data_IF_398457565731
#
_entry.id   IF_398457565731
#
_cell.length_a   1.000
_cell.length_b   1.000
_cell.length_c   1.000
_cell.angle_alpha   90.00
_cell.angle_beta   90.00
_cell.angle_gamma   90.00
#
_symmetry.space_group_name_H-M   'P 1'
#
loop_
_entity.id
_entity.type
_entity.pdbx_description
1 polymer ?
#
# COMPACT_ATOMS: atom_id res chain seq x y z
N UNK A 1 6.85 -26.33 -32.32
CA UNK A 1 8.20 -26.71 -31.12
C UNK A 1 7.92 -25.87 -30.01
N UNK A 2 7.45 -26.40 -29.18
CA UNK A 2 6.90 -26.07 -27.70
C UNK A 2 8.68 -25.75 -26.81
N UNK A 3 7.94 -24.46 -26.43
CA UNK A 3 9.39 -24.20 -25.10
C UNK A 3 8.24 -23.84 -23.84
N UNK A 4 8.18 -25.17 -23.19
CA UNK A 4 7.72 -24.82 -21.80
C UNK A 4 8.02 -24.21 -20.82
N UNK A 5 8.27 -23.09 -20.58
CA UNK A 5 9.10 -22.42 -19.36
C UNK A 5 8.42 -23.18 -18.02
N UNK A 6 9.03 -23.68 -17.58
CA UNK A 6 8.56 -24.38 -15.97
C UNK A 6 8.90 -23.18 -15.07
N UNK A 7 7.77 -22.42 -14.27
CA UNK A 7 8.48 -21.45 -13.26
C UNK A 7 8.23 -22.13 -11.99
N UNK A 8 9.16 -23.54 -11.24
CA UNK A 8 8.87 -23.93 -9.97
C UNK A 8 9.40 -22.98 -8.94
N UNK A 9 8.31 -22.45 -7.90
CA UNK A 9 8.75 -22.46 -6.59
C UNK A 9 9.91 -22.30 -6.13
N UNK A 10 10.24 -20.81 -5.76
CA UNK A 10 11.06 -20.19 -4.99
C UNK A 10 10.54 -19.42 -3.57
N UNK A 11 8.93 -19.81 -3.13
CA UNK A 11 9.04 -18.57 -2.08
C UNK A 11 9.37 -19.11 -0.68
N UNK A 12 10.47 -20.16 -0.31
CA UNK A 12 10.93 -20.58 1.04
C UNK A 12 12.51 -19.62 0.92
N UNK A 13 12.93 -18.90 0.01
CA UNK A 13 14.17 -18.90 0.38
C UNK A 13 14.71 -17.41 1.01
N UNK A 14 13.56 -16.59 0.94
CA UNK A 14 13.60 -15.20 1.27
C UNK A 14 13.76 -15.01 2.99
N UNK A 15 13.02 -15.25 3.45
CA UNK A 15 13.06 -15.69 4.78
C UNK A 15 14.01 -16.27 5.71
N UNK A 16 14.78 -17.38 4.73
CA UNK A 16 15.66 -18.19 5.53
C UNK A 16 16.99 -17.46 5.21
N UNK A 17 17.15 -17.06 4.26
CA UNK A 17 18.88 -15.76 3.38
C UNK A 17 18.42 -14.79 4.45
N UNK A 18 17.39 -14.24 4.70
CA UNK A 18 17.51 -13.23 6.04
C UNK A 18 17.71 -13.83 7.31
N UNK A 19 17.19 -14.98 7.71
CA UNK A 19 17.80 -15.19 8.83
C UNK A 19 19.15 -15.67 9.25
N UNK A 20 19.64 -16.28 7.96
CA UNK A 20 21.00 -16.53 8.11
C UNK A 20 21.93 -15.08 7.94
N UNK A 21 21.80 -14.15 6.82
CA UNK A 21 22.59 -12.95 7.12
C UNK A 21 22.42 -12.21 8.10
N UNK A 22 20.79 -12.44 8.58
CA UNK A 22 20.77 -11.67 9.97
C UNK A 22 21.33 -12.10 11.56
N UNK A 23 21.81 -13.18 11.25
CA UNK A 23 22.49 -13.70 12.30
C UNK A 23 24.19 -14.05 11.99
N UNK A 24 24.50 -14.26 10.83
CA UNK A 24 26.13 -14.15 10.51
C UNK A 24 26.16 -12.24 10.71
N UNK A 25 25.56 -11.64 10.66
CA UNK A 25 25.91 -9.86 10.62
C UNK A 25 25.81 -9.47 12.30
N UNK A 26 24.97 -10.41 13.08
CA UNK A 26 25.02 -10.10 14.99
C UNK A 26 26.01 -10.81 15.23
N UNK A 27 26.28 -12.21 14.68
CA UNK A 27 27.72 -12.52 15.34
C UNK A 27 28.99 -11.81 14.95
N UNK A 28 28.95 -11.00 13.79
CA UNK A 28 29.98 -10.33 13.99
C UNK A 28 30.24 -8.69 14.40
N UNK A 29 28.90 -8.28 14.81
CA UNK A 29 28.83 -6.94 15.73
C UNK A 29 28.79 -7.16 17.17
N UNK A 30 28.29 -8.61 17.14
CA UNK A 30 29.04 -9.13 18.86
C UNK A 30 29.64 -9.29 19.39
N UNK A 31 30.62 -9.54 18.34
CA UNK A 31 32.23 -10.04 18.73
C UNK A 31 33.08 -8.54 18.69
N UNK A 32 32.44 -7.14 18.51
CA UNK A 32 33.27 -6.05 18.12
C UNK A 32 32.85 -4.75 19.08
N UNK A 33 31.44 -4.84 19.52
CA UNK A 33 30.95 -3.87 20.00
C UNK A 33 30.48 -4.05 21.74
N UNK A 34 30.71 -2.82 22.56
CA UNK A 34 30.70 -2.22 23.77
C UNK A 34 29.00 -3.27 24.29
N UNK A 35 29.13 -4.05 25.33
CA UNK A 35 28.21 -4.41 26.12
C UNK A 35 26.74 -4.09 25.85
N UNK A 36 26.66 -2.25 26.36
CA UNK A 36 25.73 -1.57 26.15
C UNK A 36 25.16 -1.34 24.93
N UNK A 37 26.24 -0.96 24.01
CA UNK A 37 25.54 -1.15 22.13
C UNK A 37 25.10 -2.57 22.12
N UNK A 38 25.58 -3.81 22.04
CA UNK A 38 25.20 -5.33 22.06
C UNK A 38 23.64 -5.50 22.81
N UNK A 39 23.82 -4.76 23.83
CA UNK A 39 22.19 -4.84 23.90
C UNK A 39 20.84 -3.92 23.58
N UNK A 40 21.15 -2.78 23.45
CA UNK A 40 20.64 -2.14 22.52
C UNK A 40 20.13 -2.13 21.07
N UNK A 41 21.00 -3.14 20.31
CA UNK A 41 20.87 -3.62 18.72
C UNK A 41 20.02 -4.94 19.11
N UNK A 42 20.01 -5.43 20.42
CA UNK A 42 19.06 -6.93 20.44
C UNK A 42 17.98 -6.14 21.24
N UNK A 43 17.76 -5.57 21.67
CA UNK A 43 16.09 -4.86 21.72
C UNK A 43 15.61 -3.88 20.70
N UNK A 44 16.24 -3.59 20.15
CA UNK A 44 15.95 -2.83 18.95
C UNK A 44 15.50 -3.76 17.52
N UNK A 45 16.26 -5.05 17.45
CA UNK A 45 16.12 -6.47 16.85
C UNK A 45 14.72 -6.91 17.28
N UNK A 46 14.04 -7.28 18.74
CA UNK A 46 13.35 -7.34 19.28
C UNK A 46 12.07 -6.80 18.81
N UNK A 47 12.47 -5.42 18.96
CA UNK A 47 11.18 -4.59 18.45
C UNK A 47 10.93 -4.44 17.19
N UNK A 48 11.45 -4.65 16.50
CA UNK A 48 11.70 -4.80 14.90
C UNK A 48 10.89 -6.11 14.80
N UNK A 49 11.18 -6.91 15.15
CA UNK A 49 10.58 -8.23 14.45
C UNK A 49 8.96 -8.55 15.41
N UNK A 50 8.69 -8.09 16.64
CA UNK A 50 7.80 -7.94 17.09
C UNK A 50 6.40 -7.21 16.06
N UNK A 51 6.97 -6.28 15.64
CA UNK A 51 6.34 -4.76 14.76
C UNK A 51 6.05 -6.13 13.58
N UNK A 52 6.73 -6.60 12.94
CA UNK A 52 6.73 -7.38 11.55
C UNK A 52 5.74 -8.84 11.69
N UNK A 53 5.56 -9.08 12.93
CA UNK A 53 4.79 -10.29 13.51
C UNK A 53 3.17 -9.10 13.45
N UNK A 54 3.13 -8.41 14.22
CA UNK A 54 1.86 -7.51 14.18
C UNK A 54 1.87 -7.04 12.58
N UNK A 55 2.09 -6.65 12.03
CA UNK A 55 1.84 -6.58 10.19
C UNK A 55 1.45 -7.59 9.80
N UNK A 56 2.05 -8.63 9.79
CA UNK A 56 1.27 -10.10 9.08
C UNK A 56 0.63 -10.45 9.64
N UNK A 57 0.22 -10.08 10.90
CA UNK A 57 -1.46 -10.77 11.84
C UNK A 57 -2.22 -9.88 11.21
N UNK A 58 -1.96 -8.55 11.36
CA UNK A 58 -3.11 -7.30 10.43
C UNK A 58 -3.38 -7.59 9.27
N UNK A 59 -2.25 -7.83 8.63
CA UNK A 59 -2.33 -8.52 6.64
C UNK A 59 -3.29 -9.60 6.54
N UNK A 60 -3.31 -10.07 7.38
CA UNK A 60 -4.39 -11.82 7.48
C UNK A 60 -5.68 -11.41 8.04
N UNK A 61 -5.95 -10.73 8.67
CA UNK A 61 -7.37 -10.11 9.35
C UNK A 61 -7.93 -8.84 7.94
N UNK A 62 -6.77 -8.49 7.54
CA UNK A 62 -7.82 -7.71 5.99
C UNK A 62 -7.76 -9.31 4.99
N UNK A 63 -7.66 -9.69 5.84
CA UNK A 63 -7.89 -11.14 4.33
C UNK A 63 -6.25 -11.22 3.41
N UNK A 64 -5.26 -10.53 3.51
CA UNK A 64 -4.30 -10.21 2.42
C UNK A 64 -3.03 -11.35 2.67
N UNK A 65 -2.40 -11.71 1.64
CA UNK A 65 -1.48 -12.04 1.91
C UNK A 65 0.21 -11.86 2.48
N UNK A 66 0.12 -12.61 3.65
CA UNK A 66 0.83 -11.91 4.83
C UNK A 66 2.54 -12.25 4.44
N UNK A 67 2.66 -13.07 3.60
CA UNK A 67 4.09 -13.15 2.81
C UNK A 67 4.39 -11.99 1.72
N UNK A 68 3.16 -11.31 1.60
CA UNK A 68 3.73 -9.90 0.44
C UNK A 68 3.40 -8.51 1.17
N UNK A 69 3.72 -9.10 2.90
CA UNK A 69 3.84 -7.45 3.42
C UNK A 69 4.85 -7.59 4.35
N UNK A 70 6.07 -6.77 4.22
CA UNK A 70 6.72 -6.74 4.93
C UNK A 70 7.59 -5.19 5.70
N UNK A 71 7.88 -5.14 6.71
CA UNK A 71 8.11 -3.53 7.42
C UNK A 71 10.18 -3.87 7.07
N UNK A 72 10.44 -2.22 6.99
CA UNK A 72 11.32 -2.08 6.05
C UNK A 72 12.00 -1.31 7.29
N UNK A 73 13.39 -1.39 7.36
CA UNK A 73 14.36 -0.63 8.31
C UNK A 73 14.81 0.85 7.78
N UNK A 74 14.30 1.22 6.62
CA UNK A 74 14.77 2.20 5.98
C UNK A 74 13.60 2.98 5.66
N UNK A 75 13.62 4.67 5.75
CA UNK A 75 12.58 5.23 5.66
C UNK A 75 12.97 5.92 4.03
N UNK A 76 11.95 5.96 3.52
CA UNK A 76 11.81 6.41 2.04
C UNK A 76 11.90 8.09 1.62
N UNK A 77 12.41 8.41 0.91
CA UNK A 77 11.89 9.84 0.89
C UNK A 77 11.34 9.76 -0.54
N UNK A 78 10.90 10.95 -1.60
CA UNK A 78 10.81 11.23 -2.38
C UNK A 78 10.18 12.52 -2.97
N UNK A 79 10.64 12.75 -3.90
CA UNK A 79 10.25 14.16 -4.23
C UNK A 79 9.21 14.02 -5.68
N UNK A 80 8.01 15.26 -5.12
CA UNK A 80 7.06 14.98 -6.11
C UNK A 80 6.47 16.25 -6.24
N UNK A 81 6.43 16.99 -7.74
CA UNK A 81 6.50 18.22 -7.55
C UNK A 81 7.04 19.37 -7.13
N UNK A 82 8.14 18.85 -7.00
CA UNK A 82 9.09 20.18 -6.46
C UNK A 82 8.80 20.06 -4.32
N UNK A 83 7.91 19.08 -4.03
CA UNK A 83 7.96 18.92 -2.80
C UNK A 83 8.64 17.42 -2.22
N UNK A 84 9.52 17.56 -1.24
CA UNK A 84 9.91 15.90 -0.43
C UNK A 84 8.93 15.75 0.17
N UNK A 85 8.58 14.37 -0.19
CA UNK A 85 7.73 13.51 1.23
C UNK A 85 8.27 12.21 2.15
N UNK A 86 8.17 12.70 2.77
CA UNK A 86 8.46 10.81 3.63
C UNK A 86 7.63 9.72 3.75
N UNK A 87 7.63 8.76 2.65
CA UNK A 87 6.76 7.90 2.80
C UNK A 87 6.70 6.92 3.83
N UNK A 88 5.22 6.59 4.75
CA UNK A 88 5.18 5.72 5.65
C UNK A 88 5.02 4.63 4.94
N UNK A 89 4.30 4.08 3.67
CA UNK A 89 4.62 2.63 3.26
C UNK A 89 4.99 2.91 1.48
N UNK A 90 4.86 2.04 0.77
CA UNK A 90 4.96 1.65 -0.52
C UNK A 90 3.97 0.35 -1.15
N UNK A 91 3.19 0.78 -1.86
CA UNK A 91 2.52 -0.71 -2.74
C UNK A 91 3.36 -0.68 -4.09
N UNK A 92 3.41 -2.10 -4.45
CA UNK A 92 4.23 -3.12 -5.72
C UNK A 92 2.77 -2.96 -6.69
N UNK A 93 2.93 -2.87 -8.10
CA UNK A 93 2.25 -4.09 -9.09
C UNK A 93 2.21 -5.02 -8.62
N UNK A 94 3.16 -5.91 -7.89
CA UNK A 94 3.28 -7.20 -7.69
C UNK A 94 2.14 -7.94 -6.88
N UNK A 95 1.89 -6.25 -6.40
CA UNK A 95 0.58 -6.96 -4.49
C UNK A 95 1.57 -6.95 -3.34
N UNK A 96 3.43 -6.28 -3.88
CA UNK A 96 4.07 -6.41 -2.55
C UNK A 96 3.39 -5.15 -1.70
N UNK A 97 3.67 -5.26 -0.33
CA UNK A 97 3.39 -3.90 0.15
C UNK A 97 4.89 -3.50 1.73
N UNK A 98 5.64 -2.90 1.14
CA UNK A 98 6.18 -2.42 2.22
C UNK A 98 5.60 -1.18 3.18
N UNK A 99 5.95 -1.72 4.52
CA UNK A 99 5.79 -0.28 5.62
C UNK A 99 7.06 0.04 6.11
N UNK A 100 7.41 1.50 6.30
CA UNK A 100 8.73 2.01 6.94
C UNK A 100 8.88 1.97 8.01
N UNK A 101 9.43 1.28 8.79
CA UNK A 101 9.76 0.95 10.26
C UNK A 101 10.09 2.34 11.05
N UNK A 102 9.15 2.94 11.96
CA UNK A 102 9.15 4.21 12.76
C UNK A 102 9.24 3.22 14.41
N UNK A 103 10.41 3.08 14.85
CA UNK A 103 10.20 2.52 16.15
C UNK A 103 9.26 3.20 17.39
N UNK A 104 9.11 4.31 17.18
CA UNK A 104 7.50 4.85 18.14
C UNK A 104 6.35 4.48 17.26
N UNK A 105 6.45 4.28 16.04
CA UNK A 105 4.72 3.70 15.09
C UNK A 105 4.29 2.76 16.34
N UNK A 106 2.81 3.12 17.22
CA UNK A 106 1.92 2.47 17.28
C UNK A 106 1.27 1.16 16.78
N UNK A 107 0.73 0.65 17.14
CA UNK A 107 0.19 -0.82 16.12
C UNK A 107 -1.05 -0.16 15.62
N UNK A 108 -1.80 0.78 15.91
CA UNK A 108 -2.75 1.33 15.39
C UNK A 108 -2.35 2.69 14.03
N UNK A 109 -1.20 2.72 14.22
CA UNK A 109 -0.78 4.01 13.23
C UNK A 109 0.14 2.72 11.75
N UNK A 110 0.37 1.41 12.52
CA UNK A 110 1.06 0.59 11.60
C UNK A 110 -0.21 0.06 10.56
N UNK A 111 -1.13 -0.27 11.62
CA UNK A 111 -2.89 -0.80 10.26
C UNK A 111 -3.11 0.14 10.04
N UNK A 112 -2.98 1.76 10.28
CA UNK A 112 -3.68 3.07 9.16
C UNK A 112 -2.60 2.32 8.06
N UNK A 113 -1.49 2.45 8.14
CA UNK A 113 -0.66 2.31 6.73
C UNK A 113 -0.79 0.98 6.04
N UNK A 114 -1.00 0.34 6.74
CA UNK A 114 -1.33 -0.90 6.14
C UNK A 114 -2.89 -1.18 5.21
N UNK A 115 -3.75 -0.04 5.81
CA UNK A 115 -4.86 -0.11 5.05
C UNK A 115 -5.07 0.94 3.79
N UNK A 116 -4.01 1.87 4.38
CA UNK A 116 -3.81 2.33 3.25
C UNK A 116 -3.43 2.20 1.71
N UNK A 117 -1.94 1.55 2.07
CA UNK A 117 -0.93 0.73 1.28
C UNK A 117 -2.32 -0.62 0.54
N UNK A 118 -2.80 -1.06 1.09
CA UNK A 118 -3.54 -2.25 0.48
C UNK A 118 -4.88 -2.01 -0.42
N UNK A 119 -5.09 -0.91 -0.07
CA UNK A 119 -6.32 0.37 -1.06
C UNK A 119 -5.77 0.23 -2.13
N UNK A 120 -4.19 0.79 -2.11
CA UNK A 120 -3.60 0.95 -3.66
C UNK A 120 -3.66 -0.47 -4.22
N UNK A 121 -2.98 -1.42 -3.74
CA UNK A 121 -3.23 -2.93 -4.45
C UNK A 121 -4.88 -3.20 -5.00
N UNK A 122 -5.83 -3.02 -4.15
CA UNK A 122 -6.81 -3.18 -4.49
C UNK A 122 -7.25 -2.33 -5.71
N UNK A 123 -6.91 -0.93 -5.88
CA UNK A 123 -7.22 -0.25 -6.91
C UNK A 123 -6.58 -0.57 -8.13
N UNK A 124 -5.54 -0.72 -7.76
CA UNK A 124 -4.18 -1.22 -9.18
C UNK A 124 -5.11 -2.29 -9.88
N UNK A 125 -5.06 -3.26 -9.09
CA UNK A 125 -5.71 -4.51 -9.89
C UNK A 125 -7.27 -4.43 -10.46
N UNK A 126 -7.94 -3.80 -9.86
CA UNK A 126 -9.86 -3.09 -10.38
C UNK A 126 -9.19 -2.27 -11.40
N UNK A 127 -8.50 -1.83 -11.71
CA UNK A 127 -8.06 -1.04 -12.70
C UNK A 127 -7.57 -1.86 -14.14
N UNK A 128 -6.89 -2.81 -13.51
CA UNK A 128 -5.94 -3.56 -14.89
C UNK A 128 -6.99 -4.21 -15.01
N UNK A 129 -8.14 -4.91 -14.42
CA UNK A 129 -9.32 -5.34 -15.07
C UNK A 129 -10.44 -4.27 -15.46
N UNK A 130 -10.60 -3.74 -15.63
CA UNK A 130 -11.09 -2.33 -16.00
C UNK A 130 -10.83 -2.00 -17.34
N UNK A 131 -9.51 -1.93 -17.67
CA UNK A 131 -8.39 -1.05 -18.13
C UNK A 131 -8.31 -2.53 -19.89
N UNK A 132 -8.33 -3.95 -19.17
CA UNK A 132 -8.88 -4.86 -20.29
C UNK A 132 -9.56 -5.46 -20.82
N UNK A 133 -11.25 -4.74 -20.05
CA UNK A 133 -12.34 -4.94 -20.38
C UNK A 133 -12.47 -4.05 -21.76
N UNK A 134 -13.19 -4.24 -22.98
CA UNK A 134 -14.06 -3.49 -23.75
C UNK A 134 -14.58 -2.03 -23.01
N UNK A 135 -15.33 -1.48 -23.62
CA UNK A 135 -15.52 -0.07 -23.18
C UNK A 135 -16.98 -0.29 -23.21
N UNK A 136 -17.64 -0.86 -23.28
CA UNK A 136 -19.28 -1.15 -23.07
C UNK A 136 -18.99 -2.26 -22.01
N UNK A 137 -18.11 -2.67 -21.32
CA UNK A 137 -17.90 -3.82 -20.33
C UNK A 137 -18.79 -3.48 -18.92
N UNK A 138 -18.72 -4.67 -18.41
CA UNK A 138 -19.74 -4.48 -17.29
C UNK A 138 -18.71 -3.85 -16.23
N UNK A 139 -17.66 -3.24 -16.08
CA UNK A 139 -16.64 -3.03 -14.98
C UNK A 139 -17.19 -1.42 -15.40
N UNK A 140 -17.11 -1.12 -17.15
CA UNK A 140 -17.28 0.37 -17.75
C UNK A 140 -18.70 0.65 -17.27
N UNK A 141 -19.18 -0.23 -17.54
CA UNK A 141 -20.49 0.26 -16.70
C UNK A 141 -21.27 0.30 -15.50
N UNK A 142 -20.27 -0.17 -14.69
CA UNK A 142 -20.64 -0.25 -13.26
C UNK A 142 -19.64 1.05 -12.69
N UNK A 143 -18.52 1.13 -13.06
CA UNK A 143 -18.25 2.74 -13.00
C UNK A 143 -18.22 3.90 -13.21
N UNK A 144 -19.39 4.25 -14.60
CA UNK A 144 -19.89 5.13 -15.58
C UNK A 144 -20.40 6.17 -14.44
N UNK A 145 -21.02 5.99 -13.30
CA UNK A 145 -21.32 6.84 -12.12
C UNK A 145 -20.40 8.03 -11.48
N UNK A 146 -19.08 7.53 -11.73
CA UNK A 146 -17.74 8.06 -11.05
C UNK A 146 -17.22 8.91 -11.85
N UNK A 147 -17.99 9.88 -12.55
CA UNK A 147 -17.26 10.96 -13.40
C UNK A 147 -16.21 11.96 -12.78
N UNK A 148 -15.01 11.84 -13.20
CA UNK A 148 -13.94 12.43 -12.67
C UNK A 148 -14.29 13.78 -12.38
N UNK A 149 -15.27 14.35 -12.97
CA UNK A 149 -15.22 16.13 -12.31
C UNK A 149 -16.08 15.96 -11.01
N UNK A 150 -16.86 14.72 -11.19
CA UNK A 150 -18.04 14.81 -9.79
C UNK A 150 -17.05 14.48 -8.43
N UNK A 151 -15.89 13.86 -8.75
CA UNK A 151 -14.50 13.41 -8.08
C UNK A 151 -13.65 14.72 -8.05
N UNK A 152 -13.27 15.17 -8.67
CA UNK A 152 -12.86 16.16 -8.07
C UNK A 152 -13.53 17.56 -7.93
N UNK A 153 -14.73 17.63 -8.16
CA UNK A 153 -15.32 18.71 -7.22
C UNK A 153 -15.51 17.96 -5.84
N UNK A 154 -15.41 17.36 -5.43
CA UNK A 154 -15.40 16.51 -3.67
C UNK A 154 -13.86 16.77 -3.54
N UNK A 155 -13.16 16.78 -4.18
CA UNK A 155 -11.99 17.06 -3.59
C UNK A 155 -10.91 15.76 -2.66
N UNK A 156 -10.20 15.70 -1.48
CA UNK A 156 -9.91 14.72 -1.14
C UNK A 156 -10.64 14.85 0.77
N UNK A 157 -9.92 13.19 1.02
CA UNK A 157 -10.69 13.25 2.39
C UNK A 157 -9.93 13.61 3.80
N UNK A 158 -8.36 13.49 3.29
CA UNK A 158 -7.67 14.52 4.40
C UNK A 158 -7.01 15.73 3.43
N UNK A 159 -6.04 15.92 4.74
CA UNK A 159 -4.87 17.29 4.34
C UNK A 159 -4.52 16.50 3.22
N UNK A 160 -3.48 15.88 3.63
CA UNK A 160 -2.79 14.90 2.51
C UNK A 160 -3.52 14.57 1.16
N UNK A 161 -4.38 13.97 0.94
CA UNK A 161 -5.28 13.72 -0.26
C UNK A 161 -5.82 14.78 -1.13
N UNK A 162 -5.63 15.92 -0.57
CA UNK A 162 -5.80 17.32 -0.83
C UNK A 162 -4.54 18.04 -1.64
N UNK A 163 -3.59 18.03 -0.44
CA UNK A 163 -2.27 18.39 -1.45
C UNK A 163 -2.43 17.44 -2.60
N UNK A 164 -2.40 16.18 -3.03
CA UNK A 164 -2.12 15.79 -4.25
C UNK A 164 -3.09 16.02 -4.99
N UNK A 165 -4.35 16.97 -4.53
CA UNK A 165 -5.22 17.27 -5.83
C UNK A 165 -4.91 19.08 -5.91
N UNK A 166 -4.35 19.42 -4.90
CA UNK A 166 -3.40 20.67 -5.30
C UNK A 166 -2.39 20.43 -5.67
N UNK A 167 -1.29 19.78 -5.76
CA UNK A 167 -0.38 19.57 -7.18
C UNK A 167 -0.96 18.77 -8.23
N UNK A 168 -2.18 18.20 -8.36
CA UNK A 168 -2.60 17.98 -10.29
C UNK A 168 -3.00 19.03 -10.74
N UNK A 169 -2.08 19.52 -11.58
CA UNK A 169 -1.74 20.50 -12.51
C UNK A 169 -2.37 20.61 -13.87
N UNK A 170 -2.63 19.00 -14.43
CA UNK A 170 -2.98 18.26 -15.59
C UNK A 170 -4.23 19.01 -16.38
N UNK A 171 -5.12 20.20 -15.99
CA UNK A 171 -5.77 20.80 -16.45
C UNK A 171 -7.17 20.15 -16.40
N UNK A 172 -6.67 18.77 -16.65
CA UNK A 172 -7.95 18.11 -17.09
C UNK A 172 -8.28 17.57 -15.85
N UNK A 173 -9.18 16.93 -15.08
CA UNK A 173 -10.15 15.80 -14.18
C UNK A 173 -9.11 14.37 -14.70
N UNK A 174 -8.38 14.16 -13.18
CA UNK A 174 -7.62 12.77 -13.84
C UNK A 174 -9.16 11.80 -13.65
N UNK A 175 -8.31 10.88 -14.63
CA UNK A 175 -9.53 9.62 -15.11
C UNK A 175 -9.82 8.76 -14.47
N UNK A 176 -10.21 7.85 -13.82
CA UNK A 176 -10.60 7.01 -12.65
C UNK A 176 -9.74 5.89 -12.45
N UNK A 177 -9.01 5.71 -13.87
CA UNK A 177 -8.49 4.50 -13.47
C UNK A 177 -7.69 4.51 -14.97
N UNK A 178 -6.35 5.59 -14.48
CA UNK A 178 -4.90 6.19 -15.73
C UNK A 178 -4.09 5.17 -15.68
N UNK A 179 -3.74 4.34 -16.82
CA UNK A 179 -2.38 4.15 -16.61
C UNK A 179 -1.03 5.28 -17.13
N UNK A 180 -1.71 6.04 -17.22
CA UNK A 180 -0.70 7.75 -17.63
C UNK A 180 -0.49 8.01 -16.37
N UNK A 181 0.56 7.35 -15.17
CA UNK A 181 1.05 8.18 -14.21
C UNK A 181 2.52 8.52 -14.70
N UNK A 182 2.98 10.29 -14.95
CA UNK A 182 4.26 10.41 -15.03
C UNK A 182 5.24 10.04 -14.09
N UNK A 183 6.31 9.57 -14.31
CA UNK A 183 7.10 8.95 -13.12
C UNK A 183 6.69 9.85 -11.87
N UNK A 184 6.50 8.95 -10.65
CA UNK A 184 6.56 9.57 -9.65
C UNK A 184 5.33 10.43 -9.26
N UNK A 185 4.05 10.03 -10.16
CA UNK A 185 2.63 11.00 -9.46
C UNK A 185 1.87 10.08 -8.86
N UNK A 186 1.58 10.02 -7.75
CA UNK A 186 0.64 9.54 -7.32
C UNK A 186 -0.70 10.15 -7.99
N UNK A 187 -2.17 9.30 -8.25
CA UNK A 187 -2.74 9.70 -9.19
C UNK A 187 -4.03 10.41 -7.68
N UNK A 188 -4.62 11.40 -7.72
CA UNK A 188 -5.63 11.89 -6.57
C UNK A 188 -6.54 11.39 -6.07
N UNK A 189 -7.17 10.45 -7.16
CA UNK A 189 -8.08 10.10 -6.91
C UNK A 189 -7.72 8.16 -6.01
N UNK A 190 -6.53 7.74 -6.93
CA UNK A 190 -6.22 6.89 -5.51
C UNK A 190 -5.75 6.82 -4.70
N UNK A 191 -5.01 8.15 -4.22
CA UNK A 191 -4.76 8.59 -2.66
C UNK A 191 -5.79 8.91 -1.77
N UNK A 192 -7.26 9.79 -2.74
CA UNK A 192 -7.96 9.90 -1.92
C UNK A 192 -9.07 8.81 -1.26
N UNK A 193 -9.09 7.70 -1.95
CA UNK A 193 -9.56 6.48 -2.19
C UNK A 193 -8.64 5.11 -0.65
N UNK A 194 -7.23 5.35 -0.93
CA UNK A 194 -6.50 4.84 0.21
C UNK A 194 -6.58 5.21 1.73
N UNK A 195 -6.49 6.82 1.68
CA UNK A 195 -7.05 7.92 2.62
C UNK A 195 -8.53 7.59 3.12
N UNK A 196 -9.91 6.77 2.33
CA UNK A 196 -10.45 6.63 3.27
C UNK A 196 -10.52 5.36 3.58
N UNK A 197 -9.32 4.20 2.97
CA UNK A 197 -9.66 2.76 3.77
C UNK A 197 -8.71 3.33 5.51
N UNK A 198 -7.92 4.54 5.25
CA UNK A 198 -7.31 4.22 6.43
C UNK A 198 -8.05 4.70 7.58
N UNK A 199 -9.11 6.30 6.99
CA UNK A 199 -9.80 6.87 8.05
C UNK A 199 -11.04 5.66 7.88
N UNK A 200 -11.28 4.55 7.89
CA UNK A 200 -12.45 3.99 8.25
C UNK A 200 -11.67 2.70 9.12
N UNK A 201 -10.38 2.58 8.64
CA UNK A 201 -9.70 1.90 9.89
C UNK A 201 -9.67 2.18 10.99
N UNK A 202 -9.31 3.61 11.22
CA UNK A 202 -8.82 4.22 12.08
C UNK A 202 -10.02 4.59 13.17
N UNK A 203 -10.93 4.77 12.65
CA UNK A 203 -12.26 5.40 13.14
C UNK A 203 -13.76 4.74 13.13
N UNK A 204 -12.89 3.44 12.44
CA UNK A 204 -14.52 2.52 12.05
C UNK A 204 -15.62 3.06 11.12
N UNK A 205 -16.28 2.27 10.58
CA UNK A 205 -17.33 2.31 9.45
C UNK A 205 -18.59 3.59 9.69
N UNK A 206 -18.82 4.19 10.99
CA UNK A 206 -19.48 5.66 10.92
C UNK A 206 -19.24 6.59 10.93
N UNK A 207 -17.61 6.70 10.51
CA UNK A 207 -16.73 7.85 10.18
C UNK A 207 -17.83 8.61 9.04
N UNK A 208 -17.79 9.90 9.11
CA UNK A 208 -18.10 10.78 7.90
C UNK A 208 -17.12 11.10 7.08
N UNK A 209 -17.61 10.30 6.05
CA UNK A 209 -16.98 10.74 4.84
C UNK A 209 -17.58 11.09 3.26
N UNK A 210 -17.59 12.10 2.33
CA UNK A 210 -18.20 12.35 1.12
C UNK A 210 -18.65 10.79 1.22
N UNK A 211 -20.01 10.81 0.40
CA UNK A 211 -20.69 9.73 0.38
C UNK A 211 -20.37 9.16 -1.03
N UNK A 212 -20.28 9.95 -1.98
CA UNK A 212 -19.37 9.37 -3.24
C UNK A 212 -18.04 8.63 -3.32
N UNK A 213 -17.04 9.17 -2.16
CA UNK A 213 -15.54 8.56 -1.82
C UNK A 213 -16.00 7.09 -1.21
N UNK A 214 -16.79 7.14 -0.53
CA UNK A 214 -17.05 6.55 0.10
C UNK A 214 -18.13 5.01 -0.87
N UNK A 215 -18.94 5.34 -1.40
CA UNK A 215 -19.19 4.40 -2.59
C UNK A 215 -18.38 4.03 -3.41
N UNK A 216 -17.47 4.77 -4.15
CA UNK A 216 -16.15 4.57 -4.81
C UNK A 216 -15.49 3.06 -3.92
N UNK A 217 -15.20 3.38 -2.80
CA UNK A 217 -14.04 2.73 -1.81
C UNK A 217 -14.76 1.42 -1.97
N UNK A 218 -15.73 1.35 -1.57
CA UNK A 218 -16.73 0.44 -1.50
C UNK A 218 -17.17 -0.68 -2.77
N UNK A 219 -17.25 -0.31 -3.80
CA UNK A 219 -17.40 -0.72 -5.33
C UNK A 219 -16.26 -1.24 -5.78
N UNK A 220 -14.86 -0.24 -5.46
CA UNK A 220 -13.27 -0.82 -5.87
C UNK A 220 -13.17 -2.30 -4.67
N UNK A 221 -13.61 -2.28 -3.50
CA UNK A 221 -13.64 -3.34 -2.47
C UNK A 221 -14.36 -4.57 -3.15
N UNK A 222 -15.90 -4.67 -3.43
CA UNK A 222 -16.35 -5.52 -4.02
C UNK A 222 -15.83 -6.54 -5.37
N UNK A 223 -15.14 -5.48 -5.92
CA UNK A 223 -15.07 -5.87 -7.50
C UNK A 223 -13.67 -6.23 -7.21
N UNK A 224 -12.37 -5.72 -6.61
CA UNK A 224 -11.15 -7.10 -5.76
C UNK A 224 -12.09 -7.95 -5.09
N UNK A 225 -12.83 -8.69 -5.02
CA UNK A 225 -13.27 -9.63 -3.84
C UNK A 225 -13.78 -10.54 -5.04
N UNK A 226 -14.44 -9.93 -6.17
CA UNK A 226 -15.23 -11.10 -6.74
C UNK A 226 -14.11 -11.60 -7.93
N UNK A 227 -12.97 -10.62 -8.42
CA UNK A 227 -11.79 -11.06 -9.28
C UNK A 227 -10.75 -11.86 -8.28
N UNK A 228 -11.12 -12.40 -7.20
CA UNK A 228 -10.23 -13.10 -6.31
C UNK A 228 -10.80 -14.07 -6.04
N UNK A 229 -11.91 -14.23 -6.25
CA UNK A 229 -13.03 -15.84 -5.89
C UNK A 229 -13.24 -16.59 -7.09
N UNK A 230 -12.70 -16.25 -8.39
CA UNK A 230 -12.89 -16.85 -9.86
C UNK A 230 -11.84 -17.13 -10.03
#
# INVERSE_FOLDING_TARGET
>A
MEARLQSEGRGFGALSILRCWLGAALRTALAAAAPDQTAREIENLSHFLKKQETLQRLARAFGYDASKVTLSPQTKTFDYLGQSFTSEGQSFANGCIEIYYDPQMSDARLGCCLAHELQHVRYFLVRDAYCAEPADGPLHRRFAKYAPEALAAQRGVSNYSNEHWDAWKGGAPPTLFSFELEEGGSEPINETIAEVAKALYNWGPDVRINPLWRELHDAINEEYTALHRG
#
